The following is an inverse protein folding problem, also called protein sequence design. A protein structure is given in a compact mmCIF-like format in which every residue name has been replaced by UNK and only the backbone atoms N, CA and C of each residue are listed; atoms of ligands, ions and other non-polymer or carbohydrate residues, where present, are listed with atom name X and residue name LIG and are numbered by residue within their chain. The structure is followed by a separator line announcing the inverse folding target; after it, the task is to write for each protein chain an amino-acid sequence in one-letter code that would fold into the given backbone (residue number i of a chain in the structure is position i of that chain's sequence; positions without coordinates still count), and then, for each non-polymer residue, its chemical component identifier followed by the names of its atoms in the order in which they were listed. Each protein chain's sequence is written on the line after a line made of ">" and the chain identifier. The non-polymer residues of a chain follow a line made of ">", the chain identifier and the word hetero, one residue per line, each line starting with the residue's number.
data_IF_634537570602
#
_entry.id   IF_634537570602
#
_cell.length_a   1.000
_cell.length_b   1.000
_cell.length_c   1.000
_cell.angle_alpha   90.00
_cell.angle_beta   90.00
_cell.angle_gamma   90.00
#
_symmetry.space_group_name_H-M   'P 1'
#
loop_
_entity.id
_entity.type
_entity.pdbx_description
1 polymer ?
#
# COMPACT_ATOMS: atom_id res chain seq x y z
N UNK A 1 16.72 3.97 -3.61
CA UNK A 1 15.49 3.05 -2.61
C UNK A 1 15.94 1.60 -2.48
N UNK A 2 15.74 1.03 -1.21
CA UNK A 2 15.47 -0.29 -0.40
C UNK A 2 13.83 -0.99 -0.38
N UNK A 3 13.92 -1.63 -1.63
CA UNK A 3 12.96 -2.38 -1.88
C UNK A 3 11.91 -3.26 -0.16
N UNK A 4 12.84 -3.58 0.22
CA UNK A 4 13.18 -3.84 1.82
C UNK A 4 12.56 -3.46 2.96
N UNK A 5 12.80 -2.09 3.00
CA UNK A 5 12.03 -1.15 4.06
C UNK A 5 10.81 -1.09 3.59
N UNK A 6 10.13 -0.59 2.16
CA UNK A 6 8.56 -0.19 1.64
C UNK A 6 8.05 -1.75 2.37
N UNK A 7 8.73 -2.94 1.49
CA UNK A 7 8.23 -3.82 2.30
C UNK A 7 7.49 -4.46 3.42
N UNK A 8 8.63 -3.95 4.53
CA UNK A 8 8.50 -4.02 6.01
C UNK A 8 7.06 -3.12 6.39
N UNK A 9 7.50 -1.81 5.95
CA UNK A 9 6.52 -0.81 6.12
C UNK A 9 4.58 -1.17 5.96
N UNK A 10 5.03 -1.49 4.78
CA UNK A 10 3.60 -2.05 4.24
C UNK A 10 2.93 -3.58 4.71
N UNK A 11 3.98 -4.31 5.47
CA UNK A 11 3.47 -5.04 6.19
C UNK A 11 3.25 -4.67 7.24
N UNK A 12 3.84 -3.81 8.10
CA UNK A 12 2.96 -3.62 9.77
C UNK A 12 2.11 -2.27 9.07
N UNK A 13 1.92 -1.92 8.16
CA UNK A 13 0.33 -1.24 7.98
C UNK A 13 -0.70 -2.14 7.35
N UNK A 14 -0.09 -4.09 7.27
CA UNK A 14 -1.27 -4.58 7.20
C UNK A 14 -1.68 -5.79 8.34
N UNK A 15 -0.41 -5.50 8.97
CA UNK A 15 -0.76 -6.92 9.83
C UNK A 15 -0.80 -6.04 11.69
N UNK A 16 -0.32 -4.76 11.71
CA UNK A 16 0.50 -4.70 13.08
C UNK A 16 -0.98 -3.45 13.74
N UNK A 17 -1.98 -3.59 14.39
CA UNK A 17 -2.69 -3.02 15.05
C UNK A 17 -1.92 -1.19 15.42
N UNK A 18 -0.55 -1.07 16.31
CA UNK A 18 -0.04 -0.17 16.57
C UNK A 18 0.86 0.56 15.76
N UNK A 19 0.91 0.00 14.79
CA UNK A 19 1.40 1.04 13.28
C UNK A 19 0.43 1.26 12.42
N UNK A 20 -0.50 0.57 12.69
CA UNK A 20 -1.90 0.87 11.92
C UNK A 20 -2.46 2.31 12.43
N UNK A 21 -2.56 2.06 13.83
CA UNK A 21 -2.73 3.51 14.63
C UNK A 21 -1.70 4.58 14.56
N UNK A 22 -0.71 4.82 14.95
CA UNK A 22 0.06 5.45 14.35
C UNK A 22 0.49 6.47 13.12
N UNK A 23 0.09 5.39 12.41
CA UNK A 23 -0.08 5.98 10.67
C UNK A 23 -1.11 6.84 11.18
N UNK A 24 -2.32 6.19 11.04
CA UNK A 24 -4.06 7.07 11.03
C UNK A 24 -3.45 8.59 12.15
N UNK A 25 -3.02 8.24 13.08
CA UNK A 25 -2.65 9.16 13.57
C UNK A 25 -1.72 10.46 13.00
N UNK A 26 -0.52 10.39 12.42
CA UNK A 26 0.16 11.37 12.34
C UNK A 26 1.32 10.27 11.11
N UNK A 27 0.42 10.15 9.76
CA UNK A 27 1.25 9.29 8.81
C UNK A 27 2.99 9.85 8.48
N UNK A 28 3.46 11.12 8.79
CA UNK A 28 4.02 11.66 8.20
C UNK A 28 5.23 11.58 9.36
N UNK A 29 4.55 11.61 10.73
CA UNK A 29 5.43 10.75 11.60
C UNK A 29 5.88 9.81 11.98
N UNK A 30 4.96 9.18 11.54
CA UNK A 30 5.18 7.15 11.49
C UNK A 30 6.09 7.25 10.19
N UNK A 31 6.51 8.05 9.49
CA UNK A 31 6.88 7.39 8.23
C UNK A 31 8.31 8.31 8.34
N UNK A 32 8.63 9.66 9.21
CA UNK A 32 10.04 9.25 9.81
C UNK A 32 10.75 9.22 10.36
N UNK A 33 10.70 7.60 10.80
CA UNK A 33 11.41 6.59 11.54
C UNK A 33 12.14 6.14 10.48
N UNK A 34 11.78 5.80 8.94
CA UNK A 34 12.28 4.96 8.59
C UNK A 34 13.20 5.70 7.76
N UNK A 35 14.29 5.37 6.63
CA UNK A 35 15.17 5.43 6.00
C UNK A 35 14.56 5.86 4.44
N UNK A 36 13.17 6.60 4.46
CA UNK A 36 12.71 7.05 3.08
C UNK A 36 13.26 8.34 2.52
N UNK A 37 13.40 7.98 1.03
CA UNK A 37 13.03 9.63 0.46
C UNK A 37 12.08 10.01 0.22
N UNK A 38 11.87 11.70 -0.03
CA UNK A 38 10.55 12.21 0.36
C UNK A 38 9.80 11.74 -0.93
N UNK A 39 10.89 11.25 -1.98
CA UNK A 39 9.50 10.25 -3.32
C UNK A 39 8.81 9.26 -3.02
N UNK A 40 9.32 8.72 -1.83
CA UNK A 40 9.23 7.10 -1.23
C UNK A 40 7.81 7.90 0.03
N UNK A 41 8.01 8.57 0.76
CA UNK A 41 7.25 9.08 1.18
C UNK A 41 5.84 9.27 0.75
N UNK A 42 6.11 10.50 -0.15
CA UNK A 42 5.01 10.66 -0.79
C UNK A 42 3.99 9.61 -1.69
N UNK A 43 4.81 8.49 -2.25
CA UNK A 43 4.33 7.53 -3.05
C UNK A 43 3.13 6.68 -2.10
N UNK A 44 3.90 6.41 -0.65
CA UNK A 44 2.81 5.63 0.32
C UNK A 44 1.68 7.16 1.09
N UNK A 45 1.68 7.82 1.11
CA UNK A 45 0.76 8.78 1.39
C UNK A 45 0.09 8.69 0.61
N UNK A 46 -0.01 9.10 -0.98
CA UNK A 46 -0.66 9.02 -2.41
C UNK A 46 -1.24 7.76 -2.26
N UNK A 47 -1.07 6.54 -2.00
CA UNK A 47 -1.53 5.31 -2.05
C UNK A 47 -1.07 4.80 -3.65
N UNK A 48 -0.27 5.48 -4.31
CA UNK A 48 0.61 4.93 -5.60
C UNK A 48 1.21 3.95 -5.50
N UNK A 49 0.32 2.69 -5.22
CA UNK A 49 0.37 1.03 -5.54
C UNK A 49 0.72 1.01 -6.88
N UNK A 50 0.59 1.78 -7.72
CA UNK A 50 1.37 1.03 -9.41
C UNK A 50 2.43 0.97 -8.89
N UNK A 51 3.27 2.38 -9.19
CA UNK A 51 4.79 2.69 -8.39
C UNK A 51 5.33 1.52 -7.46
N UNK A 52 4.30 1.23 -6.61
CA UNK A 52 4.86 0.01 -5.68
C UNK A 52 5.23 -1.12 -6.32
N UNK A 53 4.67 -1.84 -7.18
CA UNK A 53 4.44 -3.18 -7.74
C UNK A 53 5.48 -2.68 -8.94
N UNK A 54 5.65 -1.59 -9.78
CA UNK A 54 6.69 -1.28 -11.25
C UNK A 54 7.82 -1.27 -10.19
N UNK A 55 8.31 -0.78 -8.72
CA UNK A 55 9.48 -0.95 -8.23
C UNK A 55 9.63 -2.15 -7.49
N UNK A 56 9.12 -3.35 -7.73
CA UNK A 56 9.05 -4.81 -7.63
C UNK A 56 8.35 -5.20 -5.67
N UNK A 57 7.68 -4.56 -5.69
CA UNK A 57 6.87 -4.62 -4.35
C UNK A 57 5.75 -5.99 -4.86
N UNK A 58 6.04 -6.92 -3.55
CA UNK A 58 5.06 -7.64 -3.43
C UNK A 58 3.76 -7.49 -3.21
N UNK A 59 2.43 -7.63 -4.99
CA UNK A 59 1.56 -7.05 -5.02
C UNK A 59 0.22 -7.59 -3.91
N UNK A 60 0.46 -8.64 -2.97
CA UNK A 60 -0.23 -9.09 -1.62
C UNK A 60 0.24 -7.78 -0.32
N UNK A 61 1.25 -7.51 -0.57
CA UNK A 61 1.46 -6.25 0.43
C UNK A 61 0.66 -4.85 0.55
N UNK A 62 1.04 -4.43 -1.06
CA UNK A 62 0.25 -3.26 -1.42
C UNK A 62 -1.47 -3.47 -1.55
N UNK A 63 -1.82 -4.73 -1.66
CA UNK A 63 -3.45 -4.89 -1.69
C UNK A 63 -3.70 -4.85 -0.03
N UNK A 64 -2.69 -5.61 0.47
CA UNK A 64 -3.02 -5.37 2.41
C UNK A 64 -3.22 -3.84 2.95
N UNK A 65 -1.95 -3.13 2.53
CA UNK A 65 -2.11 -1.91 2.54
C UNK A 65 -3.01 -1.25 2.13
N UNK A 66 -4.03 -0.98 1.35
CA UNK A 66 -4.78 -0.61 0.54
C UNK A 66 -6.14 -0.82 1.56
N UNK A 67 -6.32 -2.15 1.59
CA UNK A 67 -7.17 -2.44 2.21
C UNK A 67 -7.96 -1.77 3.74
N UNK A 68 -6.61 -1.71 4.37
CA UNK A 68 -6.38 -1.50 5.90
C UNK A 68 -6.25 0.51 6.28
N UNK A 69 -5.55 1.00 5.05
CA UNK A 69 -5.11 2.35 5.51
C UNK A 69 -5.74 3.49 4.21
N UNK A 70 -6.43 2.82 3.04
CA UNK A 70 -6.67 3.82 1.76
C UNK A 70 -8.03 4.10 2.49
N UNK A 71 -7.83 5.73 1.76
CA UNK A 71 -9.17 6.09 2.54
C UNK A 71 -10.71 5.34 1.24
N UNK A 72 -10.41 5.14 0.49
CA UNK A 72 -11.70 3.73 -0.52
C UNK A 72 -10.64 2.44 -0.44
N UNK A 73 -11.37 1.79 0.39
CA UNK A 73 -11.10 0.66 0.82
C UNK A 73 -11.22 -0.48 0.11
N UNK A 74 -12.44 -0.13 -1.15
CA UNK A 74 -12.89 -0.72 -2.27
C UNK A 74 -12.05 -1.63 -3.61
N UNK A 75 -11.98 -2.95 -3.43
CA UNK A 75 -10.94 -3.13 -4.51
C UNK A 75 -11.31 -3.19 -6.10
N UNK A 76 -12.00 -2.28 -6.20
CA UNK A 76 -12.69 -1.90 -7.26
C UNK A 76 -12.08 -0.52 -7.63
N UNK A 77 -11.20 0.23 -6.73
CA UNK A 77 -11.04 1.88 -6.38
C UNK A 77 -9.49 0.93 -6.43
N UNK A 78 -9.01 0.39 -5.92
CA UNK A 78 -7.44 -0.45 -6.06
C UNK A 78 -6.76 -0.71 -7.28
N UNK A 79 -7.99 -1.39 -8.12
CA UNK A 79 -7.59 -2.17 -9.81
C UNK A 79 -7.58 -0.67 -10.75
N UNK A 80 -8.28 0.47 -9.99
CA UNK A 80 -8.45 1.74 -11.26
C UNK A 80 -7.16 2.44 -10.78
N UNK A 81 -6.91 2.39 -9.50
CA UNK A 81 -5.29 3.09 -9.08
C UNK A 81 -3.87 2.32 -9.75
N UNK A 82 -4.24 0.72 -9.82
CA UNK A 82 -3.15 0.21 -10.69
C UNK A 82 -3.06 0.35 -12.03
N UNK A 83 -3.86 0.84 -12.67
CA UNK A 83 -4.09 1.26 -14.06
C UNK A 83 -4.33 -0.13 -14.77
N UNK A 84 -4.80 -0.84 -14.25
CA UNK A 84 -5.94 -2.33 -14.18
C UNK A 84 -7.40 -2.16 -14.88
N UNK A 85 -7.88 -2.22 -16.35
CA UNK A 85 -8.92 -2.01 -16.48
C UNK A 85 -9.33 -3.82 -16.11
N UNK A 86 -8.63 -4.30 -15.90
CA UNK A 86 -9.24 -5.77 -15.79
C UNK A 86 -10.40 -5.94 -14.81
N UNK A 87 -11.28 -6.19 -15.29
CA UNK A 87 -12.45 -6.94 -15.03
C UNK A 87 -11.91 -8.53 -14.40
N UNK A 88 -11.35 -8.86 -13.83
CA UNK A 88 -11.25 -9.90 -13.13
C UNK A 88 -12.21 -10.54 -12.62
N UNK A 89 -13.10 -10.99 -13.63
CA UNK A 89 -14.54 -12.07 -13.56
C UNK A 89 -13.52 -13.09 -12.90
N UNK A 90 -13.84 -13.51 -11.73
CA UNK A 90 -13.87 -14.54 -10.85
C UNK A 90 -15.43 -15.24 -10.64
N UNK A 91 -15.81 -15.44 -11.99
CA UNK A 91 -16.67 -16.66 -12.25
C UNK A 91 -16.21 -17.95 -11.83
N UNK A 92 -15.90 -18.45 -10.53
CA UNK A 92 -15.84 -19.87 -10.51
C UNK A 92 -17.32 -20.27 -10.66
N UNK A 93 -16.70 -21.18 -11.63
CA UNK A 93 -17.96 -21.72 -12.50
C UNK A 93 -17.51 -23.08 -11.81
N UNK A 94 -18.24 -23.31 -10.79
CA UNK A 94 -18.74 -24.69 -10.11
C UNK A 94 -20.22 -25.54 -10.33
#
# INVERSE_FOLDING_TARGET
>A
MKRDVLERILWSLSVDRFSKSKFKEDPEKYLSRFPLAPEDVEMILSFDVKKMQEMGVNPMLTMGYWIEMSPDRRMSSYNKKLGSEAQYSASIKG
#
